data_IF_097808140887
#
_entry.id   IF_097808140887
#
_cell.length_a   1.000
_cell.length_b   1.000
_cell.length_c   1.000
_cell.angle_alpha   90.00
_cell.angle_beta   90.00
_cell.angle_gamma   90.00
#
_symmetry.space_group_name_H-M   'P 1'
#
loop_
_entity.id
_entity.type
_entity.pdbx_description
1 polymer ?
#
# COMPACT_ATOMS: atom_id res chain seq x y z
N UNK A 1 -19.42 -10.23 21.06
CA UNK A 1 -19.42 -10.09 19.81
C UNK A 1 -17.44 -10.50 19.75
N UNK A 2 -17.37 -11.91 18.76
CA UNK A 2 -16.26 -12.32 18.95
C UNK A 2 -15.65 -11.52 18.24
N UNK A 3 -14.27 -10.89 18.84
CA UNK A 3 -12.84 -10.23 17.96
C UNK A 3 -12.30 -11.37 17.00
N UNK A 4 -12.32 -10.37 15.39
CA UNK A 4 -11.53 -11.82 15.08
C UNK A 4 -10.56 -12.09 14.97
N UNK A 5 -10.37 -13.83 15.24
CA UNK A 5 -9.58 -14.71 15.27
C UNK A 5 -8.11 -14.38 14.65
N UNK A 6 -8.01 -13.27 13.66
CA UNK A 6 -7.20 -13.44 13.07
C UNK A 6 -6.28 -12.25 13.62
N UNK A 7 -4.88 -12.54 13.48
CA UNK A 7 -3.76 -11.22 14.18
C UNK A 7 -4.08 -9.87 12.71
N UNK A 8 -4.01 -8.43 13.65
CA UNK A 8 -4.24 -7.82 12.52
C UNK A 8 -3.47 -7.70 11.46
N UNK A 9 -2.28 -7.81 11.71
CA UNK A 9 -1.34 -8.03 10.36
C UNK A 9 -1.99 -9.41 9.22
N UNK A 10 -2.35 -10.21 9.88
CA UNK A 10 -2.75 -11.30 8.58
C UNK A 10 -4.04 -10.96 8.09
N UNK A 11 -4.78 -9.87 8.52
CA UNK A 11 -6.13 -8.95 7.95
C UNK A 11 -5.21 -8.65 6.49
N UNK A 12 -4.14 -7.33 7.20
CA UNK A 12 -4.01 -6.48 6.57
C UNK A 12 -3.27 -7.44 5.44
N UNK A 13 -2.27 -7.89 5.61
CA UNK A 13 -1.93 -9.14 3.97
C UNK A 13 -3.19 -9.46 3.48
N UNK A 14 -4.19 -10.01 3.53
CA UNK A 14 -4.84 -10.39 2.99
C UNK A 14 -5.55 -9.39 2.52
N UNK A 15 -5.52 -7.74 2.67
CA UNK A 15 -5.94 -6.59 1.96
C UNK A 15 -5.35 -6.70 0.82
N UNK A 16 -3.89 -6.72 0.93
CA UNK A 16 -3.02 -6.67 -0.41
C UNK A 16 -2.90 -8.04 -1.50
N UNK A 17 -3.60 -9.06 -0.91
CA UNK A 17 -3.86 -10.14 -1.97
C UNK A 17 -4.98 -10.25 -2.97
N UNK A 18 -6.17 -9.33 -2.05
CA UNK A 18 -7.88 -9.61 -2.62
C UNK A 18 -8.23 -7.88 -3.06
N UNK A 19 -8.36 -7.70 -4.16
CA UNK A 19 -7.79 -9.00 -5.53
C UNK A 19 -6.43 -9.21 -5.66
N UNK A 20 -6.18 -10.33 -6.48
CA UNK A 20 -5.60 -10.69 -6.47
C UNK A 20 -4.87 -9.98 -7.95
N UNK A 21 -3.36 -9.09 -7.32
CA UNK A 21 -3.17 -8.57 -8.74
C UNK A 21 -2.35 -9.05 -9.97
N UNK A 22 -2.79 -9.53 -10.84
CA UNK A 22 -2.60 -10.35 -11.92
C UNK A 22 -1.35 -9.92 -12.38
N UNK A 23 -0.59 -10.45 -13.30
CA UNK A 23 0.48 -10.23 -14.25
C UNK A 23 0.72 -9.50 -15.41
N UNK A 24 -1.05 -9.02 -15.89
CA UNK A 24 -1.09 -7.94 -16.82
C UNK A 24 -1.34 -6.81 -15.76
N UNK A 25 -1.64 -6.52 -14.87
CA UNK A 25 -1.20 -4.78 -14.01
C UNK A 25 -3.07 -4.46 -14.96
N UNK A 26 -3.95 -4.57 -14.89
CA UNK A 26 -5.02 -3.73 -15.33
C UNK A 26 -5.13 -3.43 -13.73
N UNK A 27 -5.58 -2.20 -14.21
CA UNK A 27 -5.57 -1.07 -13.09
C UNK A 27 -6.45 -1.61 -12.21
N UNK A 28 -7.31 -2.09 -12.23
CA UNK A 28 -9.13 -2.39 -11.84
C UNK A 28 -8.53 -3.22 -10.32
N UNK A 29 -7.69 -3.52 -10.28
CA UNK A 29 -7.35 -4.63 -9.18
C UNK A 29 -6.35 -4.23 -7.91
N UNK A 30 -5.62 -2.96 -9.04
CA UNK A 30 -5.00 -2.29 -7.71
C UNK A 30 -5.36 -1.26 -6.98
N UNK A 31 -6.50 -0.84 -7.35
CA UNK A 31 -7.32 0.28 -7.28
C UNK A 31 -7.96 -0.67 -5.87
N UNK A 32 -8.55 -1.46 -5.72
CA UNK A 32 -9.64 -1.95 -4.69
C UNK A 32 -8.41 -2.17 -3.57
N UNK A 33 -7.60 -2.90 -4.10
CA UNK A 33 -6.47 -3.18 -2.84
C UNK A 33 -6.10 -1.68 -1.99
N UNK A 34 -5.65 -0.27 -2.40
CA UNK A 34 -5.76 0.64 -1.93
C UNK A 34 -6.63 1.36 -1.41
N UNK A 35 -7.82 1.20 -1.99
CA UNK A 35 -9.22 1.60 -1.03
C UNK A 35 -9.31 0.76 0.14
N UNK A 36 -9.51 -0.57 -0.04
CA UNK A 36 -9.67 -1.22 1.11
C UNK A 36 -8.61 -0.99 2.20
N UNK A 37 -7.60 -0.97 2.22
CA UNK A 37 -6.39 -0.59 3.22
C UNK A 37 -6.55 0.75 3.29
N UNK A 38 -6.89 1.84 2.50
CA UNK A 38 -7.08 3.30 3.32
C UNK A 38 -8.55 3.43 4.40
N UNK A 39 -9.63 2.50 3.98
CA UNK A 39 -10.60 1.68 4.78
C UNK A 39 -10.46 1.70 6.30
N UNK A 40 -9.36 0.20 5.51
CA UNK A 40 -9.57 -0.48 7.04
C UNK A 40 -8.68 0.74 7.55
N UNK A 41 -7.91 1.20 7.25
CA UNK A 41 -6.64 2.43 8.34
C UNK A 41 -7.88 3.49 9.00
N UNK A 42 -8.77 3.65 8.11
CA UNK A 42 -9.47 4.91 8.88
C UNK A 42 -10.32 3.86 10.07
N UNK A 43 -10.46 2.86 9.73
CA UNK A 43 -11.22 2.24 10.77
C UNK A 43 -11.19 1.91 12.08
N UNK A 44 -9.62 1.36 12.45
CA UNK A 44 -8.60 1.24 13.49
C UNK A 44 -8.65 2.75 14.26
N UNK A 45 -8.23 1.62 15.87
CA UNK A 45 -8.12 2.61 16.50
C UNK A 45 -6.39 3.14 16.54
N UNK A 46 -5.68 3.80 17.28
CA UNK A 46 -5.26 4.50 17.56
C UNK A 46 -3.44 3.56 17.31
N UNK A 47 -3.88 2.73 18.44
CA UNK A 47 -2.47 1.64 18.38
C UNK A 47 -2.81 0.56 17.24
N UNK A 48 -3.69 0.13 16.76
CA UNK A 48 -3.78 -0.44 15.42
C UNK A 48 -3.28 0.14 14.38
N UNK A 49 -3.76 1.33 13.93
CA UNK A 49 -3.22 2.40 13.09
C UNK A 49 -1.90 2.28 13.04
N UNK A 50 -1.41 2.79 14.02
CA UNK A 50 0.08 2.55 13.55
C UNK A 50 0.82 1.05 13.54
N UNK A 51 0.38 0.22 13.91
CA UNK A 51 1.09 -0.90 13.55
C UNK A 51 0.79 -1.34 12.13
N UNK A 52 -0.47 -0.92 11.58
CA UNK A 52 -0.68 -0.85 10.12
C UNK A 52 0.46 -0.15 9.55
N UNK A 53 0.35 0.81 9.88
CA UNK A 53 1.40 2.23 9.30
C UNK A 53 2.55 1.88 9.13
N UNK A 54 3.16 0.95 10.26
CA UNK A 54 4.94 0.23 10.07
C UNK A 54 4.56 -1.10 9.30
N UNK A 55 3.68 -1.70 9.17
CA UNK A 55 3.41 -2.67 7.66
C UNK A 55 3.75 -1.76 6.45
N UNK A 56 2.69 -0.57 6.07
CA UNK A 56 2.16 -0.29 4.71
C UNK A 56 3.87 0.12 4.38
N UNK A 57 4.67 0.96 5.42
CA UNK A 57 5.74 1.40 5.06
C UNK A 57 6.82 0.72 5.01
N UNK A 58 6.87 -0.43 5.55
CA UNK A 58 8.13 -2.05 5.05
C UNK A 58 7.45 -1.92 3.81
N UNK A 59 6.38 -2.53 3.45
CA UNK A 59 6.31 -2.49 2.46
C UNK A 59 6.54 -2.23 1.37
N UNK A 60 6.04 -0.61 0.96
CA UNK A 60 6.96 0.70 -0.06
C UNK A 60 7.80 0.28 -0.31
N UNK A 61 9.16 -0.26 0.45
CA UNK A 61 10.44 -1.02 0.11
C UNK A 61 10.67 -2.34 -0.03
N UNK A 62 9.38 -2.87 -0.39
CA UNK A 62 9.09 -4.05 -0.96
C UNK A 62 10.06 -3.90 -2.55
N UNK A 63 10.74 -5.48 -2.94
CA UNK A 63 10.75 -5.98 -3.95
C UNK A 63 9.82 -6.36 -5.39
N UNK A 64 8.80 -6.99 -4.27
CA UNK A 64 8.08 -7.26 -5.06
C UNK A 64 7.13 -5.91 -5.64
N UNK A 65 6.78 -5.31 -6.61
CA UNK A 65 6.51 -4.92 -7.59
C UNK A 65 5.24 -4.16 -7.15
N UNK A 66 4.06 -5.11 -7.27
CA UNK A 66 2.93 -4.69 -6.88
C UNK A 66 2.68 -4.52 -5.22
N UNK A 67 3.14 -4.94 -4.20
CA UNK A 67 3.13 -4.66 -3.09
C UNK A 67 3.65 -2.95 -2.74
N UNK A 68 5.00 -2.73 -3.35
CA UNK A 68 5.02 -1.60 -3.22
C UNK A 68 4.51 -0.62 -4.14
N UNK A 69 3.78 -0.84 -5.03
CA UNK A 69 3.24 0.11 -5.76
C UNK A 69 1.89 0.42 -5.06
N UNK A 70 1.31 -0.39 -3.91
CA UNK A 70 0.20 -0.54 -3.44
C UNK A 70 0.28 0.61 -2.28
N UNK A 71 1.22 -0.57 -1.42
CA UNK A 71 1.74 0.53 -0.07
C UNK A 71 2.16 2.03 -0.49
N UNK A 72 2.83 2.37 -1.83
CA UNK A 72 2.77 3.82 -1.74
C UNK A 72 1.65 4.72 -2.17
N UNK A 73 0.79 4.22 -2.66
CA UNK A 73 -0.19 4.81 -3.09
C UNK A 73 -1.44 5.22 -1.97
N UNK A 74 -1.46 3.87 -1.15
CA UNK A 74 -2.11 3.90 0.62
C UNK A 74 -1.38 5.19 1.46
N UNK A 75 0.37 5.27 1.23
CA UNK A 75 0.89 6.27 2.64
C UNK A 75 0.25 7.78 1.52
N UNK A 76 0.06 7.95 0.20
CA UNK A 76 0.19 8.90 -0.32
C UNK A 76 -1.29 9.06 0.03
N UNK A 77 -2.84 8.09 -0.21
CA UNK A 77 -4.18 8.89 0.36
C UNK A 77 -4.08 8.92 1.81
N UNK A 78 -3.09 8.59 2.29
CA UNK A 78 -3.40 8.99 4.12
C UNK A 78 -2.44 10.09 4.61
N UNK A 79 -1.74 10.99 3.17
CA UNK A 79 -1.03 12.10 3.49
C UNK A 79 0.21 11.69 4.45
N UNK A 80 0.70 10.53 4.08
CA UNK A 80 2.29 10.30 4.80
C UNK A 80 3.35 10.93 4.17
N UNK A 81 3.20 12.13 3.29
CA UNK A 81 4.33 11.99 2.14
C UNK A 81 5.62 12.32 2.80
N UNK A 82 6.27 11.90 3.93
CA UNK A 82 7.62 11.78 3.89
C UNK A 82 7.75 10.28 3.76
N UNK A 83 6.63 9.28 4.20
CA UNK A 83 7.45 7.77 3.94
C UNK A 83 6.58 7.38 2.62
N UNK A 84 6.15 8.50 1.95
CA UNK A 84 6.24 8.44 0.04
C UNK A 84 7.51 8.60 -0.39
N UNK A 85 8.03 10.38 0.05
CA UNK A 85 9.28 10.22 0.15
C UNK A 85 10.61 9.38 0.45
N UNK A 86 10.73 8.46 1.05
CA UNK A 86 11.77 7.70 1.61
C UNK A 86 11.10 6.74 0.85
N UNK A 87 9.92 5.74 -0.14
CA UNK A 87 10.11 5.00 -0.69
C UNK A 87 10.46 5.39 -2.60
N UNK A 88 10.29 6.34 -2.91
CA UNK A 88 11.17 7.05 -3.97
C UNK A 88 12.83 6.66 -4.20
N UNK A 89 12.90 7.27 -2.54
CA UNK A 89 14.68 7.15 -2.51
C UNK A 89 15.22 6.09 -2.46
N UNK A 90 14.27 4.96 -1.97
CA UNK A 90 14.55 3.34 -1.83
C UNK A 90 14.41 3.16 -3.29
N UNK A 91 13.49 3.03 -3.99
CA UNK A 91 13.40 2.93 -5.79
C UNK A 91 14.53 3.09 -6.78
N UNK A 92 14.83 4.78 -6.43
CA UNK A 92 15.94 5.05 -7.37
C UNK A 92 17.20 4.59 -7.08
N UNK A 93 17.47 3.66 -5.79
CA UNK A 93 18.42 3.06 -5.65
C UNK A 93 18.73 1.42 -6.23
N UNK A 94 17.65 0.89 -7.28
CA UNK A 94 17.66 -0.06 -7.69
C UNK A 94 17.90 0.02 -8.89
N UNK A 95 18.39 -1.20 -9.20
CA UNK A 95 18.50 -1.57 -10.98
C UNK A 95 18.04 -0.98 -12.12
N UNK A 96 16.36 -1.72 -11.59
CA UNK A 96 15.13 -1.26 -12.39
C UNK A 96 14.19 -0.04 -11.21
N UNK A 97 15.08 0.91 -11.30
CA UNK A 97 14.14 2.48 -10.33
C UNK A 97 13.24 2.47 -11.64
N UNK A 98 13.48 3.22 -12.93
CA UNK A 98 12.53 3.34 -13.65
C UNK A 98 10.80 2.79 -13.72
N UNK A 99 10.90 0.96 -13.51
CA UNK A 99 9.75 0.63 -13.19
C UNK A 99 8.91 0.76 -12.29
N UNK A 100 9.65 1.25 -10.77
CA UNK A 100 9.43 1.33 -9.72
C UNK A 100 8.86 2.75 -9.80
N UNK A 101 9.39 3.65 -9.94
CA UNK A 101 8.83 4.74 -9.94
C UNK A 101 7.54 5.08 -10.97
N UNK A 102 7.78 4.48 -11.76
CA UNK A 102 6.74 4.46 -12.92
C UNK A 102 5.44 4.31 -11.95
N UNK A 103 5.49 3.03 -11.66
CA UNK A 103 4.43 2.51 -10.97
C UNK A 103 3.98 2.95 -9.95
N UNK A 104 4.83 3.73 -8.96
CA UNK A 104 4.83 4.97 -8.16
C UNK A 104 3.62 5.81 -8.32
N UNK A 105 4.00 6.38 -9.32
CA UNK A 105 3.34 7.46 -9.89
C UNK A 105 2.13 7.11 -10.89
N UNK A 106 1.96 6.14 -11.20
CA UNK A 106 0.75 5.06 -11.20
C UNK A 106 -0.33 5.24 -10.20
N UNK A 107 -0.15 4.66 -9.16
CA UNK A 107 -0.42 4.76 -7.73
C UNK A 107 -0.87 5.68 -7.00
N UNK A 108 -0.14 6.71 -7.11
CA UNK A 108 -0.32 8.27 -6.18
C UNK A 108 -1.61 8.96 -7.25
N UNK A 109 -1.51 8.77 -8.53
CA UNK A 109 -2.59 9.51 -9.44
C UNK A 109 -3.48 8.95 -8.97
N UNK A 110 -3.64 7.22 -8.76
CA UNK A 110 -5.27 6.44 -8.54
C UNK A 110 -5.65 7.42 -7.06
N UNK A 111 -4.97 6.93 -6.20
CA UNK A 111 -4.89 7.23 -4.88
C UNK A 111 -5.44 8.69 -5.05
N UNK A 112 -5.66 9.72 -5.36
CA UNK A 112 -6.06 10.85 -5.47
C UNK A 112 -7.22 10.65 -5.32
N UNK A 113 -8.07 9.42 -5.95
CA UNK A 113 -10.08 9.65 -5.26
C UNK A 113 -10.09 8.92 -3.65
N UNK A 114 -8.54 8.59 -2.87
CA UNK A 114 -8.92 8.26 -1.36
C UNK A 114 -8.50 9.47 -0.94
N UNK A 115 -7.98 10.26 -0.79
CA UNK A 115 -7.30 11.42 -0.29
C UNK A 115 -8.80 12.09 0.89
#
# INVERSE_FOLDING_TARGET
MPESLIPLEEEILELYRSPIIGASYNNTYGEENVKSLVEKFRELDEQKSQIMQGLVVLYSKSPDLATSYVSVAVLHALGMSKNVQEAYLWAKGLDESETFIHHFDIGKSLAEYFT
#
